data_IF_863844167256
#
_entry.id   IF_863844167256
#
_cell.length_a   1.000
_cell.length_b   1.000
_cell.length_c   1.000
_cell.angle_alpha   90.00
_cell.angle_beta   90.00
_cell.angle_gamma   90.00
#
_symmetry.space_group_name_H-M   'P 1'
#
loop_
_entity.id
_entity.type
_entity.pdbx_description
1 polymer ?
#
# COMPACT_ATOMS: atom_id res chain seq x y z
N UNK A 1 -19.79 -15.12 -0.81
CA UNK A 1 -20.35 -13.47 -1.08
C UNK A 1 -19.79 -12.92 -1.24
N UNK A 2 -19.12 -11.96 -2.24
CA UNK A 2 -17.86 -10.82 -1.93
C UNK A 2 -19.15 -9.70 -1.49
N UNK A 3 -18.45 -9.04 -0.09
CA UNK A 3 -18.98 -8.34 0.52
C UNK A 3 -18.55 -7.00 -0.31
N UNK A 4 -19.82 -6.29 -0.53
CA UNK A 4 -19.81 -5.14 -1.14
C UNK A 4 -19.10 -3.79 0.29
N UNK A 5 -18.11 -2.92 -0.37
CA UNK A 5 -17.60 -2.17 0.37
C UNK A 5 -19.07 -1.00 0.40
N UNK A 6 -19.66 -0.47 2.08
CA UNK A 6 -20.33 0.08 2.26
C UNK A 6 -20.08 1.44 1.54
N UNK A 7 -19.19 2.10 1.61
CA UNK A 7 -18.72 3.44 0.85
C UNK A 7 -18.25 3.43 -0.69
N UNK A 8 -18.73 2.37 -1.03
CA UNK A 8 -18.39 2.13 -2.64
C UNK A 8 -19.21 3.21 -3.54
N UNK A 9 -18.15 3.93 -3.93
CA UNK A 9 -19.56 5.19 -4.46
C UNK A 9 -18.84 5.29 -6.19
N UNK A 10 -19.19 5.00 -7.53
CA UNK A 10 -18.48 4.95 -8.45
C UNK A 10 -17.95 6.27 -9.16
N UNK A 11 -18.51 7.77 -8.43
CA UNK A 11 -18.76 8.75 -9.02
C UNK A 11 -17.31 9.29 -8.46
N UNK A 12 -17.08 8.65 -7.34
CA UNK A 12 -15.72 9.04 -6.62
C UNK A 12 -14.68 8.39 -6.89
N UNK A 13 -14.45 6.87 -7.53
CA UNK A 13 -13.90 6.18 -8.08
C UNK A 13 -13.50 6.93 -9.44
N UNK A 14 -14.39 7.64 -10.51
CA UNK A 14 -14.08 8.09 -11.89
C UNK A 14 -13.34 9.39 -11.12
N UNK A 15 -13.83 10.31 -10.55
CA UNK A 15 -12.81 11.14 -10.00
C UNK A 15 -11.76 10.98 -9.77
N UNK A 16 -11.12 9.79 -8.92
CA UNK A 16 -10.16 9.58 -8.42
C UNK A 16 -9.47 8.80 -9.47
N UNK A 17 -9.57 8.28 -10.50
CA UNK A 17 -9.19 7.87 -11.97
C UNK A 17 -8.81 8.99 -12.96
N UNK A 18 -9.21 10.52 -12.73
CA UNK A 18 -8.83 11.84 -13.41
C UNK A 18 -8.24 11.89 -12.35
N UNK A 19 -8.50 12.14 -11.19
CA UNK A 19 -7.11 12.62 -10.39
C UNK A 19 -5.85 12.07 -10.23
N UNK A 20 -5.80 10.26 -10.36
CA UNK A 20 -4.35 9.80 -9.95
C UNK A 20 -3.97 10.19 -11.80
N UNK A 21 -4.76 9.84 -12.59
CA UNK A 21 -4.24 10.35 -13.95
C UNK A 21 -3.24 11.22 -14.22
N UNK A 22 -3.30 12.16 -13.49
CA UNK A 22 -2.34 13.40 -13.58
C UNK A 22 -0.87 13.29 -12.92
N UNK A 23 -0.42 12.10 -12.19
CA UNK A 23 1.03 11.36 -12.08
C UNK A 23 1.39 10.61 -13.10
N UNK A 24 2.93 10.49 -13.02
CA UNK A 24 3.55 9.55 -13.90
C UNK A 24 3.69 8.26 -12.66
N UNK A 25 3.92 7.16 -12.88
CA UNK A 25 3.74 5.82 -12.39
C UNK A 25 5.23 6.04 -11.28
N UNK A 26 6.10 6.45 -12.08
CA UNK A 26 7.51 6.18 -11.07
C UNK A 26 7.54 7.34 -9.86
N UNK A 27 6.55 8.46 -10.01
CA UNK A 27 6.07 9.40 -9.24
C UNK A 27 5.21 8.64 -7.53
N UNK A 28 4.62 7.66 -8.29
CA UNK A 28 3.60 7.75 -7.05
C UNK A 28 4.57 6.19 -5.71
N UNK A 29 4.26 6.37 -4.70
CA UNK A 29 4.51 5.62 -3.58
C UNK A 29 3.33 5.19 -3.24
N UNK A 30 2.52 4.19 -2.59
CA UNK A 30 1.50 3.61 -2.61
C UNK A 30 2.09 3.05 -0.80
N UNK A 31 1.28 3.04 0.01
CA UNK A 31 0.88 2.33 1.34
C UNK A 31 -0.10 1.82 1.52
N UNK A 32 -0.29 0.44 2.36
CA UNK A 32 -0.90 -0.19 2.59
C UNK A 32 -0.42 -1.21 3.68
N UNK A 33 -1.49 -1.40 4.84
CA UNK A 33 -1.29 -2.01 6.04
C UNK A 33 -1.45 -3.91 5.64
N UNK A 34 -0.70 -5.08 6.05
CA UNK A 34 -0.66 -6.46 5.63
C UNK A 34 -0.27 -6.87 6.85
N UNK A 35 -0.89 -7.43 7.34
CA UNK A 35 -1.12 -8.94 8.33
C UNK A 35 -0.48 -10.21 8.39
N UNK A 36 0.58 -10.22 8.67
CA UNK A 36 1.46 -11.60 8.59
C UNK A 36 0.78 -12.54 9.79
N UNK A 37 0.78 -13.59 10.01
CA UNK A 37 1.14 -14.66 10.71
C UNK A 37 2.22 -15.72 9.81
N UNK A 38 3.02 -16.09 11.10
CA UNK A 38 3.63 -17.20 10.91
C UNK A 38 3.00 -18.68 10.54
N UNK A 39 2.18 -18.39 10.55
CA UNK A 39 1.01 -19.22 9.16
C UNK A 39 0.66 -19.47 8.56
N UNK A 40 1.66 -19.35 8.07
CA UNK A 40 1.74 -18.30 5.94
C UNK A 40 0.72 -19.04 5.54
N UNK A 41 -0.42 -18.62 4.56
CA UNK A 41 -1.09 -19.71 3.53
C UNK A 41 -0.40 -20.32 2.60
N UNK A 42 0.68 -20.08 1.69
CA UNK A 42 0.97 -20.27 1.06
C UNK A 42 1.33 -21.36 1.18
N UNK A 43 1.19 -22.60 0.76
CA UNK A 43 1.60 -23.96 0.77
C UNK A 43 2.87 -24.61 0.26
N UNK A 44 3.68 -24.67 0.99
CA UNK A 44 4.99 -25.08 0.70
C UNK A 44 5.22 -25.92 -0.73
N UNK A 45 4.45 -26.77 -0.96
CA UNK A 45 4.30 -27.64 -1.47
C UNK A 45 3.14 -27.46 -2.88
N UNK A 46 2.85 -27.58 -3.98
CA UNK A 46 2.05 -27.84 -4.88
C UNK A 46 1.84 -28.37 -6.00
N UNK A 47 0.47 -29.18 -6.27
CA UNK A 47 0.50 -30.48 -7.12
C UNK A 47 0.60 -29.85 -8.89
N UNK A 48 1.13 -30.65 -9.70
CA UNK A 48 1.13 -29.98 -11.09
C UNK A 48 0.92 -32.15 -11.77
N UNK A 49 0.48 -31.51 -12.98
CA UNK A 49 0.82 -33.01 -13.70
C UNK A 49 1.62 -33.33 -13.87
N UNK A 50 2.11 -34.97 -14.28
CA UNK A 50 3.45 -35.25 -14.14
C UNK A 50 4.26 -34.51 -15.71
N UNK A 51 5.25 -33.95 -15.64
CA UNK A 51 5.89 -33.28 -16.69
C UNK A 51 5.63 -31.69 -16.48
N UNK A 52 4.97 -31.22 -15.93
CA UNK A 52 4.45 -30.33 -15.47
C UNK A 52 5.25 -29.84 -14.36
N UNK A 53 5.41 -28.13 -13.95
CA UNK A 53 6.06 -27.76 -13.05
C UNK A 53 5.16 -26.78 -12.46
N UNK A 54 4.55 -27.18 -11.01
CA UNK A 54 3.74 -26.25 -10.07
C UNK A 54 3.88 -24.77 -9.93
N UNK A 55 2.86 -24.00 -10.27
CA UNK A 55 3.39 -22.46 -10.30
C UNK A 55 2.25 -21.97 -9.32
N UNK A 56 2.47 -21.12 -8.37
CA UNK A 56 2.03 -19.99 -7.89
C UNK A 56 1.95 -18.63 -7.90
N UNK A 57 1.34 -17.74 -8.03
CA UNK A 57 0.78 -16.37 -8.48
C UNK A 57 1.77 -16.05 -7.23
N UNK A 58 2.74 -15.15 -7.55
CA UNK A 58 2.92 -13.89 -6.02
C UNK A 58 2.45 -12.88 -6.95
N UNK A 59 2.24 -11.76 -5.27
CA UNK A 59 2.46 -10.32 -5.29
C UNK A 59 3.36 -9.21 -6.10
N UNK A 60 3.20 -8.77 -7.00
CA UNK A 60 4.57 -8.37 -7.76
C UNK A 60 4.55 -6.54 -7.42
N UNK A 61 5.95 -6.42 -6.59
CA UNK A 61 5.90 -4.58 -6.70
C UNK A 61 6.70 -4.03 -7.79
N UNK A 62 6.44 -2.98 -8.46
CA UNK A 62 7.00 -2.29 -9.34
C UNK A 62 8.39 -1.73 -8.77
N UNK A 63 9.56 -1.91 -9.21
CA UNK A 63 10.51 -1.20 -8.84
C UNK A 63 10.67 -1.57 -6.85
N UNK A 64 10.01 -2.37 -6.36
CA UNK A 64 10.91 -3.02 -4.98
C UNK A 64 9.98 -2.12 -3.84
N UNK A 65 10.23 -2.31 -2.80
CA UNK A 65 9.84 -1.77 -1.26
C UNK A 65 10.48 -0.75 -1.25
N UNK A 66 10.07 0.63 -0.64
CA UNK A 66 10.38 2.09 -0.66
C UNK A 66 11.34 1.59 1.30
N UNK A 67 10.20 1.58 1.85
CA UNK A 67 10.21 1.23 3.00
C UNK A 67 9.38 0.35 3.60
N UNK A 68 9.65 -0.26 5.03
CA UNK A 68 8.92 -1.56 5.59
C UNK A 68 9.16 -1.58 6.48
N UNK A 69 7.84 -1.71 7.94
CA UNK A 69 7.98 -1.84 9.27
C UNK A 69 7.39 -2.91 9.53
N UNK A 70 7.45 -3.72 10.46
CA UNK A 70 7.35 -4.92 11.19
C UNK A 70 6.60 -4.30 12.57
N UNK A 71 5.41 -4.45 12.97
CA UNK A 71 4.96 -4.03 14.01
C UNK A 71 4.39 -4.97 14.81
N UNK A 72 4.65 -5.96 15.93
CA UNK A 72 4.02 -6.86 17.01
C UNK A 72 2.39 -6.21 17.58
N UNK A 73 1.66 -6.85 16.70
CA UNK A 73 0.03 -6.22 17.41
C UNK A 73 -0.54 -5.32 16.04
N UNK A 74 -1.80 -4.50 16.05
CA UNK A 74 -2.71 -3.78 15.62
C UNK A 74 -1.33 -2.44 15.28
N UNK A 75 -1.32 -2.00 14.13
CA UNK A 75 -0.91 -0.38 13.82
C UNK A 75 -1.71 0.33 14.77
N UNK A 76 -1.29 1.17 15.68
CA UNK A 76 -1.77 2.67 16.35
C UNK A 76 -1.82 3.89 15.03
N UNK A 77 -2.32 4.89 15.68
CA UNK A 77 -2.03 6.20 14.77
C UNK A 77 -0.52 6.72 14.91
N UNK A 78 -0.34 6.79 16.17
CA UNK A 78 1.05 6.92 17.02
C UNK A 78 2.47 5.66 15.71
N UNK A 79 2.20 4.56 15.83
CA UNK A 79 2.44 4.33 14.82
C UNK A 79 3.09 4.30 13.47
N UNK A 80 1.56 4.72 12.95
CA UNK A 80 0.98 5.12 11.54
C UNK A 80 1.83 6.25 11.48
N UNK A 81 2.11 7.27 12.17
CA UNK A 81 2.55 8.43 12.58
C UNK A 81 4.33 8.61 12.09
N UNK A 82 4.59 7.76 13.03
CA UNK A 82 6.12 7.56 12.76
C UNK A 82 6.61 6.93 11.81
N UNK A 83 5.96 5.61 11.08
CA UNK A 83 5.90 4.96 9.76
C UNK A 83 5.90 5.90 8.66
N UNK A 84 5.18 7.07 8.98
CA UNK A 84 4.85 8.20 7.47
C UNK A 84 6.08 9.01 7.34
N UNK A 85 6.56 9.80 8.96
CA UNK A 85 7.83 10.04 9.66
C UNK A 85 9.43 9.62 8.30
N UNK A 86 9.14 8.32 8.57
CA UNK A 86 10.61 7.66 8.24
C UNK A 86 10.34 6.89 6.67
N UNK A 87 9.03 7.11 6.18
CA UNK A 87 8.77 6.73 4.87
C UNK A 87 9.31 8.54 4.32
N UNK A 88 8.95 9.11 4.36
CA UNK A 88 8.97 10.99 3.70
C UNK A 88 10.63 11.29 4.02
N UNK A 89 11.05 10.51 4.77
CA UNK A 89 12.87 10.52 4.57
C UNK A 89 13.76 9.84 3.91
N UNK A 90 12.95 9.45 2.85
CA UNK A 90 13.23 8.31 1.30
C UNK A 90 12.09 8.65 0.06
N UNK A 91 11.28 9.53 0.43
CA UNK A 91 10.49 10.20 -0.45
C UNK A 91 11.74 11.19 -1.24
N UNK A 92 11.27 11.58 -2.59
CA UNK A 92 11.84 12.86 -3.27
C UNK A 92 11.11 14.06 -2.84
N UNK A 93 11.03 15.51 -3.45
CA UNK A 93 10.15 16.52 -3.32
C UNK A 93 9.70 16.40 -4.84
N UNK A 94 8.28 16.53 -5.10
CA UNK A 94 7.32 17.00 -6.13
C UNK A 94 8.37 17.75 -7.04
N UNK A 95 8.20 17.33 -8.50
CA UNK A 95 8.02 15.97 -9.23
C UNK A 95 8.54 14.84 -9.07
N UNK A 96 9.80 14.98 -8.53
CA UNK A 96 10.79 13.70 -8.60
C UNK A 96 10.14 12.56 -8.60
N UNK A 97 11.12 11.66 -8.66
CA UNK A 97 10.79 9.81 -8.64
C UNK A 97 9.94 9.77 -7.23
N UNK A 98 9.31 8.65 -6.54
CA UNK A 98 9.05 8.54 -5.39
C UNK A 98 8.33 9.54 -4.73
N UNK A 99 7.72 10.47 -5.11
CA UNK A 99 7.20 12.17 -4.67
C UNK A 99 5.71 12.13 -4.33
N UNK A 100 4.75 10.85 -4.71
CA UNK A 100 3.01 11.33 -4.38
C UNK A 100 2.97 10.51 -3.38
N UNK A 101 2.70 10.32 -2.37
CA UNK A 101 1.98 9.33 -1.48
C UNK A 101 0.53 8.98 -1.59
N UNK A 102 0.45 7.69 -1.99
CA UNK A 102 -1.43 7.20 -2.36
C UNK A 102 -1.13 6.18 -0.90
N UNK A 103 -2.69 6.41 -0.29
CA UNK A 103 -3.00 5.78 0.63
C UNK A 103 -4.73 5.48 0.68
N UNK A 104 -5.16 4.46 1.29
CA UNK A 104 -6.50 4.46 1.23
C UNK A 104 -7.24 5.30 2.09
N UNK A 105 -8.44 5.26 1.95
CA UNK A 105 -9.20 5.98 3.28
C UNK A 105 -9.74 5.69 4.59
N UNK A 106 -8.62 4.36 5.11
CA UNK A 106 -8.55 3.85 6.24
C UNK A 106 -8.70 5.00 7.61
N UNK A 107 -9.19 4.95 8.64
CA UNK A 107 -9.67 5.99 9.92
C UNK A 107 -8.17 5.96 10.71
N UNK A 108 -7.24 5.22 10.15
CA UNK A 108 -5.86 5.26 10.61
C UNK A 108 -4.87 5.98 10.23
N UNK A 109 -5.28 6.42 8.59
CA UNK A 109 -4.46 7.44 8.11
C UNK A 109 -4.77 8.77 8.33
N UNK A 110 -5.71 9.44 9.11
CA UNK A 110 -6.52 10.58 9.29
C UNK A 110 -5.70 11.27 10.62
N UNK A 111 -4.79 10.11 10.91
CA UNK A 111 -4.20 11.23 11.99
C UNK A 111 -3.85 12.63 11.82
N UNK A 112 -3.75 13.31 12.91
CA UNK A 112 -3.38 14.64 13.39
C UNK A 112 -1.91 14.89 12.84
N UNK A 113 -1.77 15.99 11.84
CA UNK A 113 -0.13 16.27 11.77
C UNK A 113 0.14 15.50 10.58
N UNK A 114 -0.48 14.29 9.88
CA UNK A 114 -0.08 13.62 8.89
C UNK A 114 -0.17 14.20 7.40
N UNK A 115 -1.19 15.56 7.49
CA UNK A 115 -1.46 15.91 6.26
C UNK A 115 0.03 17.08 6.28
N UNK A 116 -0.16 18.07 7.31
CA UNK A 116 0.93 19.22 7.70
C UNK A 116 2.29 18.56 7.20
N UNK A 117 2.48 17.22 7.87
CA UNK A 117 4.24 16.17 7.51
C UNK A 117 4.24 16.18 5.95
N UNK A 118 3.32 15.52 5.17
CA UNK A 118 3.51 15.77 3.70
C UNK A 118 3.61 16.92 2.96
N UNK A 119 3.09 17.52 3.50
CA UNK A 119 2.46 18.66 2.27
C UNK A 119 3.55 19.92 2.70
N UNK A 120 5.00 19.39 3.84
CA UNK A 120 6.09 20.45 3.83
C UNK A 120 7.01 20.47 2.95
#
# INVERSE_FOLDING_TARGET
IMKLAIERNEAKRNEYFVSIGQYQPEQLVFVDESAVDRRTPARRYGWAKSGQRARMHGHFVRDGILYTQIVEGSFSGETFFNFILNLLERMQPFPARNSVLVMDNCAIHKVEGIRELVEE
#
